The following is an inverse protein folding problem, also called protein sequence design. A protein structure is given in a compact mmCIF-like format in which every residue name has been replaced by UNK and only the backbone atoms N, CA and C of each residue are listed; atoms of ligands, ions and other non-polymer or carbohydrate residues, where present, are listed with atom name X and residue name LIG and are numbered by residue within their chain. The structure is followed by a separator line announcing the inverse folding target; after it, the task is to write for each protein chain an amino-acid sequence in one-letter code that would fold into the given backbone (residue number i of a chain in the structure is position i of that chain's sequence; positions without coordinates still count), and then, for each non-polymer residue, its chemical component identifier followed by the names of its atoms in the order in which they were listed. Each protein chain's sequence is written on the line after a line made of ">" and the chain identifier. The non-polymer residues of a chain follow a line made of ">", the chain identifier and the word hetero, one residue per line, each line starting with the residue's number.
data_IF_935865962390
#
_entry.id   IF_935865962390
#
_cell.length_a   1.000
_cell.length_b   1.000
_cell.length_c   1.000
_cell.angle_alpha   90.00
_cell.angle_beta   90.00
_cell.angle_gamma   90.00
#
_symmetry.space_group_name_H-M   'P 1'
#
loop_
_entity.id
_entity.type
_entity.pdbx_description
1 polymer ?
#
# COMPACT_ATOMS: atom_id res chain seq x y z
N UNK A 1 -11.49 26.15 38.04
CA UNK A 1 -12.53 25.90 37.07
C UNK A 1 -11.64 24.61 36.59
N UNK A 2 -12.37 23.40 36.24
CA UNK A 2 -11.84 22.39 35.64
C UNK A 2 -12.32 22.27 33.70
N UNK A 3 -11.60 22.74 33.13
CA UNK A 3 -11.77 22.65 31.55
C UNK A 3 -11.80 21.35 30.96
N UNK A 4 -12.93 21.18 30.64
CA UNK A 4 -13.25 19.78 30.11
C UNK A 4 -12.76 19.10 28.89
N UNK A 5 -11.91 18.32 29.15
CA UNK A 5 -11.41 17.86 27.97
C UNK A 5 -12.17 17.14 26.98
N UNK A 6 -11.91 17.30 25.47
CA UNK A 6 -12.24 17.28 24.27
C UNK A 6 -12.98 16.00 24.50
N UNK A 7 -14.47 16.09 23.94
CA UNK A 7 -15.51 14.94 23.79
C UNK A 7 -14.78 13.48 22.69
N UNK A 8 -14.40 12.43 22.86
CA UNK A 8 -13.75 11.15 22.62
C UNK A 8 -15.40 10.97 21.45
N UNK A 9 -14.22 11.15 20.41
CA UNK A 9 -14.69 10.83 19.17
C UNK A 9 -15.03 9.31 18.89
N UNK A 10 -16.61 9.29 18.47
CA UNK A 10 -17.41 8.30 18.21
C UNK A 10 -16.22 7.05 17.55
N UNK A 11 -16.91 5.58 17.65
CA UNK A 11 -15.64 4.62 17.82
C UNK A 11 -15.43 4.48 16.34
N UNK A 12 -16.21 4.96 15.17
CA UNK A 12 -16.43 4.79 13.79
C UNK A 12 -14.96 5.33 13.19
N UNK A 13 -14.46 6.46 13.82
CA UNK A 13 -13.79 7.28 13.50
C UNK A 13 -12.33 7.04 14.02
N UNK A 14 -12.29 6.39 15.48
CA UNK A 14 -11.28 5.85 15.55
C UNK A 14 -9.92 4.59 14.96
N UNK A 15 -10.62 4.33 14.16
CA UNK A 15 -10.07 3.33 12.86
C UNK A 15 -9.71 4.27 11.79
N UNK A 16 -9.93 5.42 11.74
CA UNK A 16 -9.14 6.09 10.29
C UNK A 16 -8.06 6.81 10.88
N UNK A 17 -7.84 7.81 11.89
CA UNK A 17 -6.70 8.01 12.57
C UNK A 17 -5.65 6.59 13.32
N UNK A 18 -4.87 6.50 12.88
CA UNK A 18 -3.51 5.79 13.72
C UNK A 18 -3.24 6.75 14.56
N UNK A 19 -3.60 5.86 15.85
CA UNK A 19 -3.44 7.23 17.39
C UNK A 19 -2.24 8.10 17.30
N UNK A 20 -1.85 8.74 15.86
CA UNK A 20 -0.81 9.93 16.55
C UNK A 20 -1.48 11.21 17.57
N UNK A 21 -0.60 10.84 18.83
CA UNK A 21 -0.65 11.60 19.60
C UNK A 21 0.41 12.37 19.53
N UNK A 22 0.14 13.50 19.44
CA UNK A 22 1.34 14.83 19.54
C UNK A 22 2.31 14.44 20.70
N UNK A 23 1.58 14.08 22.13
CA UNK A 23 2.20 13.98 22.96
C UNK A 23 3.47 13.09 23.55
N UNK A 24 3.39 11.88 22.43
CA UNK A 24 4.41 10.79 21.94
C UNK A 24 5.23 10.42 20.52
N UNK A 25 4.38 11.45 19.56
CA UNK A 25 5.24 11.31 18.44
C UNK A 25 5.31 12.61 17.46
N UNK A 26 5.32 13.56 18.49
CA UNK A 26 6.06 14.72 17.81
C UNK A 26 4.37 15.59 16.79
N UNK A 27 5.43 17.07 16.14
CA UNK A 27 4.31 17.79 15.83
C UNK A 27 3.59 16.96 14.44
N UNK A 28 2.35 16.98 14.53
CA UNK A 28 1.64 16.09 13.40
C UNK A 28 2.18 16.95 11.87
N UNK A 29 2.27 18.37 12.32
CA UNK A 29 2.98 19.29 11.21
C UNK A 29 4.46 18.63 10.48
N UNK A 30 5.48 18.31 11.85
CA UNK A 30 6.48 17.88 11.63
C UNK A 30 6.93 16.37 10.72
N UNK A 31 5.67 14.95 10.62
CA UNK A 31 5.37 14.07 10.69
C UNK A 31 4.88 14.30 9.37
N UNK A 32 3.85 15.01 8.60
CA UNK A 32 3.79 15.21 7.23
C UNK A 32 4.90 15.97 6.66
N UNK A 33 5.10 16.72 7.15
CA UNK A 33 7.05 17.50 5.98
C UNK A 33 7.94 16.62 6.14
N UNK A 34 7.55 15.44 6.73
CA UNK A 34 8.72 14.15 6.78
C UNK A 34 8.20 13.30 5.58
N UNK A 35 7.02 13.02 5.53
CA UNK A 35 6.54 11.95 4.46
C UNK A 35 6.61 12.89 3.02
N UNK A 36 6.21 13.86 3.31
CA UNK A 36 6.63 14.89 1.87
C UNK A 36 7.83 14.64 1.65
N UNK A 37 8.47 14.64 2.45
CA UNK A 37 10.11 15.20 2.31
C UNK A 37 10.97 13.70 1.72
N UNK A 38 10.60 12.65 2.11
CA UNK A 38 10.42 11.27 1.23
C UNK A 38 10.09 10.77 0.60
N UNK A 39 8.98 11.43 -0.26
CA UNK A 39 8.38 11.34 -1.29
C UNK A 39 8.80 12.07 -2.06
N UNK A 40 9.74 13.28 -1.86
CA UNK A 40 10.46 14.22 -2.43
C UNK A 40 12.04 13.62 -3.28
N UNK A 41 12.24 12.97 -1.73
CA UNK A 41 13.63 11.85 -2.01
C UNK A 41 13.85 11.01 -2.79
N UNK A 42 12.96 10.02 -3.01
CA UNK A 42 12.37 8.54 -3.78
C UNK A 42 11.85 8.62 -4.98
N UNK A 43 11.09 9.70 -5.15
CA UNK A 43 10.25 10.09 -6.08
C UNK A 43 9.13 8.93 -6.12
N UNK A 44 7.75 8.93 -7.22
CA UNK A 44 6.71 7.69 -7.09
C UNK A 44 7.80 6.73 -8.36
N UNK A 45 7.06 5.35 -7.65
CA UNK A 45 7.74 4.12 -8.22
C UNK A 45 7.63 4.36 -9.52
N UNK A 46 8.25 3.68 -10.57
CA UNK A 46 7.74 3.66 -11.82
C UNK A 46 8.62 2.23 -12.17
N UNK A 47 7.27 1.65 -13.23
CA UNK A 47 7.69 0.64 -14.01
C UNK A 47 9.11 0.59 -15.10
N UNK A 48 9.67 0.15 -14.80
CA UNK A 48 11.19 -0.05 -15.42
C UNK A 48 11.00 -0.81 -17.05
N UNK A 49 11.76 -0.26 -18.33
CA UNK A 49 11.32 -0.19 -19.50
C UNK A 49 11.70 -1.67 -19.72
N UNK A 50 12.79 -2.23 -19.17
CA UNK A 50 13.03 -3.82 -18.98
C UNK A 50 12.46 -4.87 -18.62
N UNK A 51 11.54 -4.63 -17.84
CA UNK A 51 10.01 -5.39 -17.42
C UNK A 51 9.02 -5.65 -18.58
N UNK A 52 9.23 -6.55 -19.07
CA UNK A 52 8.41 -7.71 -20.07
C UNK A 52 7.59 -8.77 -19.53
N UNK A 53 6.83 -9.21 -20.42
CA UNK A 53 6.25 -10.10 -20.30
C UNK A 53 5.21 -10.56 -19.17
N UNK A 54 5.19 -11.67 -18.80
CA UNK A 54 4.66 -11.77 -17.11
C UNK A 54 4.89 -11.35 -16.29
N UNK A 55 5.98 -10.62 -16.21
CA UNK A 55 6.63 -10.07 -15.35
C UNK A 55 5.98 -8.48 -14.98
N UNK A 56 5.38 -7.81 -16.55
CA UNK A 56 4.91 -6.59 -16.83
C UNK A 56 3.57 -6.55 -15.90
N UNK A 57 2.88 -7.81 -16.76
CA UNK A 57 1.71 -8.05 -16.04
C UNK A 57 1.25 -7.86 -14.48
N UNK A 58 2.18 -8.71 -13.99
CA UNK A 58 2.78 -8.88 -12.70
C UNK A 58 2.98 -7.49 -11.80
N UNK A 59 3.68 -6.50 -12.21
CA UNK A 59 3.69 -5.10 -12.36
C UNK A 59 2.09 -4.49 -12.59
N UNK A 60 1.52 -4.22 -13.32
CA UNK A 60 0.35 -3.97 -13.37
C UNK A 60 -0.60 -4.49 -12.49
N UNK A 61 -0.68 -5.44 -12.17
CA UNK A 61 -1.72 -6.09 -10.92
C UNK A 61 -1.48 -5.72 -9.91
N UNK A 62 -0.34 -5.94 -9.48
CA UNK A 62 0.35 -5.55 -7.94
C UNK A 62 0.94 -4.41 -7.64
N UNK A 63 1.73 -4.01 -8.67
CA UNK A 63 2.60 -2.68 -8.04
C UNK A 63 2.01 -1.39 -8.76
N UNK A 64 1.51 -1.38 -9.76
CA UNK A 64 0.86 0.16 -9.95
C UNK A 64 -0.26 0.35 -9.62
N UNK A 65 -1.65 -0.58 -8.49
CA UNK A 65 -2.39 -0.14 -7.97
C UNK A 65 -2.13 0.40 -5.97
N UNK A 66 -0.69 -0.03 -5.71
CA UNK A 66 -0.38 0.00 -4.52
C UNK A 66 0.46 1.36 -4.47
N UNK A 67 -0.18 3.02 -4.46
CA UNK A 67 -0.61 4.19 -4.13
C UNK A 67 0.15 4.06 -2.81
N UNK A 68 0.69 3.49 -2.19
CA UNK A 68 1.49 3.33 -1.02
C UNK A 68 2.42 3.52 -1.23
N UNK A 69 3.06 2.78 -2.63
CA UNK A 69 4.45 2.45 -2.88
C UNK A 69 5.06 3.69 -3.35
N UNK A 70 6.81 4.24 -3.05
CA UNK A 70 7.49 5.11 -3.58
C UNK A 70 8.75 4.48 -4.16
N UNK A 71 9.55 5.01 -4.63
CA UNK A 71 10.59 4.83 -5.20
C UNK A 71 11.63 3.63 -5.28
N UNK A 72 11.69 3.87 -2.88
CA UNK A 72 12.77 3.31 -2.01
C UNK A 72 12.22 1.35 -2.26
N UNK A 73 11.09 1.42 -3.11
CA UNK A 73 10.42 0.07 -2.92
C UNK A 73 10.87 -0.60 -4.19
N UNK A 74 11.09 -0.05 -5.51
CA UNK A 74 11.80 -0.32 -6.86
C UNK A 74 12.61 -1.34 -6.67
N UNK A 75 13.43 -1.54 -6.28
CA UNK A 75 14.04 -3.12 -6.50
C UNK A 75 13.50 -4.17 -5.79
N UNK A 76 12.66 -4.08 -4.78
CA UNK A 76 11.87 -5.23 -4.19
C UNK A 76 10.68 -5.36 -4.80
N UNK A 77 9.98 -4.67 -6.20
CA UNK A 77 9.12 -4.80 -6.87
C UNK A 77 9.47 -5.44 -8.18
N UNK A 78 10.71 -5.35 -8.68
CA UNK A 78 11.31 -5.52 -9.66
C UNK A 78 11.25 -7.24 -9.08
N UNK A 79 12.35 -7.35 -7.99
CA UNK A 79 12.59 -8.99 -7.64
C UNK A 79 11.09 -9.66 -7.37
N UNK A 80 10.06 -9.25 -7.12
CA UNK A 80 8.82 -9.55 -7.08
C UNK A 80 8.19 -10.06 -8.31
N UNK A 81 8.23 -9.10 -9.21
CA UNK A 81 7.45 -9.29 -10.33
C UNK A 81 8.31 -10.59 -11.27
N UNK A 82 9.58 -10.50 -10.95
CA UNK A 82 10.64 -11.48 -11.92
C UNK A 82 10.09 -12.83 -11.22
N UNK A 83 10.17 -12.88 -10.00
CA UNK A 83 10.45 -13.91 -9.10
C UNK A 83 8.33 -14.94 -9.11
N UNK A 84 7.68 -13.85 -9.89
CA UNK A 84 6.03 -14.18 -10.19
C UNK A 84 5.99 -14.45 -11.90
N UNK A 85 7.02 -14.29 -12.27
CA UNK A 85 6.83 -14.36 -13.68
C UNK A 85 7.73 -16.14 -14.04
N UNK A 86 8.72 -16.25 -12.81
CA UNK A 86 9.29 -17.51 -13.06
C UNK A 86 8.50 -18.52 -12.10
N UNK A 87 7.31 -18.05 -10.84
CA UNK A 87 6.34 -19.07 -10.49
C UNK A 87 5.50 -19.39 -11.50
N UNK A 88 4.91 -18.41 -12.02
CA UNK A 88 3.94 -18.80 -13.93
C UNK A 88 4.90 -19.72 -14.56
N UNK A 89 5.71 -19.66 -14.60
CA UNK A 89 6.62 -20.66 -16.21
C UNK A 89 6.40 -22.09 -15.39
N UNK A 90 6.69 -22.31 -14.55
CA UNK A 90 6.90 -23.73 -13.84
C UNK A 90 6.65 -24.00 -11.97
N UNK A 91 5.22 -23.75 -11.95
CA UNK A 91 4.67 -23.83 -10.14
C UNK A 91 5.20 -24.94 -9.63
N UNK A 92 4.81 -26.59 -10.88
CA UNK A 92 5.55 -27.71 -9.67
C UNK A 92 6.70 -27.76 -9.63
N UNK A 93 8.02 -26.64 -10.52
CA UNK A 93 9.20 -27.15 -10.20
C UNK A 93 9.69 -26.00 -9.47
N UNK A 94 8.91 -24.97 -8.97
CA UNK A 94 8.62 -23.83 -7.99
C UNK A 94 9.78 -23.88 -7.03
N UNK A 95 10.90 -23.95 -6.21
CA UNK A 95 11.76 -24.42 -4.98
C UNK A 95 10.88 -23.57 -4.16
N UNK A 96 10.76 -24.54 -2.79
CA UNK A 96 10.57 -23.80 -1.61
C UNK A 96 10.97 -22.53 -1.14
N UNK A 97 12.44 -22.64 -1.31
CA UNK A 97 13.01 -21.39 -0.76
C UNK A 97 12.38 -19.87 -1.69
N UNK A 98 12.28 -19.95 -2.98
CA UNK A 98 11.33 -18.93 -3.86
C UNK A 98 10.47 -18.65 -2.93
N UNK A 99 9.46 -19.95 -3.05
CA UNK A 99 8.22 -19.31 -2.18
C UNK A 99 8.24 -18.58 -1.14
N UNK A 100 9.41 -18.72 -0.13
CA UNK A 100 9.53 -17.46 1.08
C UNK A 100 10.06 -16.68 0.04
N UNK A 101 10.79 -16.46 -0.45
CA UNK A 101 11.42 -15.27 -0.95
C UNK A 101 9.72 -14.62 -1.61
N UNK A 102 9.32 -15.32 -2.59
CA UNK A 102 7.90 -14.24 -2.86
C UNK A 102 7.26 -13.53 -1.84
N UNK A 103 7.00 -14.89 -0.64
CA UNK A 103 6.09 -14.09 0.19
C UNK A 103 6.39 -13.46 1.32
N UNK A 104 7.93 -12.95 1.33
CA UNK A 104 8.78 -11.81 2.11
C UNK A 104 8.70 -10.68 1.28
N UNK A 105 8.68 -10.87 0.06
CA UNK A 105 8.57 -9.47 -1.37
C UNK A 105 7.36 -9.34 -1.02
N UNK A 106 6.02 -9.88 -1.03
CA UNK A 106 4.69 -9.43 -1.23
C UNK A 106 4.41 -9.02 0.53
N UNK A 107 5.02 -8.98 1.76
CA UNK A 107 4.66 -8.73 2.86
C UNK A 107 5.59 -7.50 2.79
N UNK A 108 6.70 -7.02 2.38
CA UNK A 108 7.92 -5.87 2.38
C UNK A 108 6.72 -4.68 1.36
N UNK A 109 6.58 -5.23 0.92
CA UNK A 109 5.85 -4.42 -0.20
C UNK A 109 4.12 -4.23 0.11
N UNK A 110 4.23 -4.79 1.21
CA UNK A 110 2.50 -5.06 1.78
C UNK A 110 1.36 -5.30 1.07
N UNK A 111 1.59 -5.86 0.22
CA UNK A 111 0.56 -6.45 -0.90
C UNK A 111 -0.18 -7.20 -0.21
N UNK A 112 -0.06 -8.20 0.65
CA UNK A 112 -0.79 -8.83 1.52
C UNK A 112 -1.55 -7.90 2.76
N UNK A 113 -1.13 -7.01 3.04
CA UNK A 113 -1.78 -5.85 4.23
C UNK A 113 -3.20 -6.04 3.86
N UNK A 114 -4.46 -5.96 4.84
CA UNK A 114 -5.38 -5.54 3.80
C UNK A 114 -5.46 -3.53 4.43
N UNK A 115 -4.94 -3.77 4.98
CA UNK A 115 -4.85 -1.56 5.81
C UNK A 115 -5.05 -1.33 4.33
N UNK A 116 -3.71 -1.45 3.23
CA UNK A 116 -3.77 -0.98 2.08
C UNK A 116 -4.56 -1.26 1.16
N UNK A 117 -5.19 -1.98 0.93
CA UNK A 117 -6.56 -2.24 0.30
C UNK A 117 -7.64 -0.99 0.13
N UNK A 118 -7.15 0.01 1.49
CA UNK A 118 -8.36 1.04 1.29
C UNK A 118 -8.84 1.35 0.44
N UNK A 119 -10.15 1.35 -0.32
CA UNK A 119 -11.14 1.86 -1.39
C UNK A 119 -10.50 1.86 -2.35
N UNK A 120 -9.71 1.11 -3.08
CA UNK A 120 -9.05 1.04 -4.75
C UNK A 120 -10.62 1.47 -5.50
N UNK A 121 -11.20 2.69 -5.72
CA UNK A 121 -11.95 2.94 -6.41
C UNK A 121 -12.86 2.17 -7.52
N UNK A 122 -14.23 1.89 -6.40
CA UNK A 122 -15.22 1.05 -6.19
C UNK A 122 -15.71 2.47 -6.45
N UNK A 123 -16.26 3.14 -8.27
CA UNK A 123 -17.65 3.77 -8.32
C UNK A 123 -18.61 3.12 -7.49
N UNK A 124 -19.11 3.96 -6.33
CA UNK A 124 -20.36 4.08 -5.58
C UNK A 124 -21.01 4.31 -6.92
N UNK A 125 -21.21 2.88 -7.45
CA UNK A 125 -22.70 2.89 -8.03
C UNK A 125 -23.97 3.17 -6.80
N UNK A 126 -24.36 4.55 -7.78
CA UNK A 126 -25.15 5.33 -6.93
C UNK A 126 -26.37 4.16 -6.67
N UNK A 127 -26.94 4.01 -5.62
CA UNK A 127 -27.80 2.12 -5.44
C UNK A 127 -29.07 3.27 -5.84
N UNK A 128 -29.59 3.12 -6.73
CA UNK A 128 -30.63 3.68 -7.81
C UNK A 128 -32.06 3.71 -6.79
N UNK A 129 -32.09 2.70 -5.73
CA UNK A 129 -32.69 1.86 -4.65
C UNK A 129 -33.34 3.44 -3.47
N UNK A 130 -32.38 4.44 -3.62
CA UNK A 130 -32.68 5.45 -2.66
C UNK A 130 -32.84 6.97 -3.11
N UNK A 131 -32.96 7.01 -4.60
CA UNK A 131 -33.66 8.05 -5.65
C UNK A 131 -34.68 8.25 -6.19
N UNK A 132 -35.54 7.82 -5.68
CA UNK A 132 -37.27 8.18 -5.50
C UNK A 132 -37.81 8.33 -4.13
N UNK A 133 -37.55 9.92 -4.27
CA UNK A 133 -38.90 10.18 -3.05
C UNK A 133 -38.76 11.72 -3.01
#
# INVERSE_FOLDING_TARGET
>A
MATRGAKPKPAKLRLVDGTHRNTRHGDDGAAREEAEAIAARFGPLKKPAHLKGEAAKAWKNFIEPAGWLDGSREPAAIAFCELWKEFLFNPTGFPASKHGQMRAYMSELGLTDERNRGDHGGKEEEDEFFGAG
#
